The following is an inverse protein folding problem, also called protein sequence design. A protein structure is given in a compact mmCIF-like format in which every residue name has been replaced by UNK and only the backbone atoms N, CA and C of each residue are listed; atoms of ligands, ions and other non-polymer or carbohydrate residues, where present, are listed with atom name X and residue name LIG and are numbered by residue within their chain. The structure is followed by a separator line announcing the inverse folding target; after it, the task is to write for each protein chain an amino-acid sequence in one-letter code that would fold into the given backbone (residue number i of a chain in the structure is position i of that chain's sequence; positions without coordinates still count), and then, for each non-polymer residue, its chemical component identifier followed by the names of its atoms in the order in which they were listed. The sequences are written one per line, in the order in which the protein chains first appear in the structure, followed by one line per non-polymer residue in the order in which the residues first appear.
data_IF_108058772729
#
_entry.id   IF_108058772729
#
_cell.length_a   1.000
_cell.length_b   1.000
_cell.length_c   1.000
_cell.angle_alpha   90.00
_cell.angle_beta   90.00
_cell.angle_gamma   90.00
#
_symmetry.space_group_name_H-M   'P 1'
#
loop_
_entity.id
_entity.type
_entity.pdbx_description
1 polymer ?
#
# COMPACT_ATOMS: atom_id res chain seq x y z
N UNK A 1 6.39 -11.19 -22.34
CA UNK A 1 6.02 -11.28 -21.09
C UNK A 1 6.05 -11.18 -19.65
N UNK A 2 7.04 -11.27 -19.22
CA UNK A 2 7.55 -11.14 -17.98
C UNK A 2 7.75 -9.91 -17.79
N UNK A 3 8.35 -8.80 -18.28
CA UNK A 3 9.15 -7.63 -18.65
C UNK A 3 7.93 -6.57 -18.35
N UNK A 4 6.28 -6.72 -18.97
CA UNK A 4 5.06 -6.39 -18.55
C UNK A 4 4.17 -6.34 -17.09
N UNK A 5 4.62 -7.73 -16.85
CA UNK A 5 3.86 -8.04 -15.17
C UNK A 5 5.19 -7.38 -14.15
N UNK A 6 6.29 -7.57 -14.43
CA UNK A 6 7.10 -6.73 -13.69
C UNK A 6 7.23 -5.25 -13.52
N UNK A 7 6.95 -4.47 -14.59
CA UNK A 7 6.60 -2.92 -14.54
C UNK A 7 5.51 -2.88 -14.22
N UNK A 8 4.23 -3.52 -14.22
CA UNK A 8 3.15 -3.43 -13.73
C UNK A 8 3.34 -3.44 -11.80
N UNK A 9 3.52 -4.09 -11.29
CA UNK A 9 4.09 -4.75 -10.07
C UNK A 9 5.15 -3.07 -9.48
N UNK A 10 6.37 -2.78 -10.40
CA UNK A 10 6.67 -1.80 -9.68
C UNK A 10 5.92 -0.25 -9.96
N UNK A 11 5.25 -0.22 -11.35
CA UNK A 11 4.38 1.14 -11.04
C UNK A 11 3.58 1.05 -9.59
N UNK A 12 2.81 -0.04 -10.06
CA UNK A 12 1.83 0.12 -8.66
C UNK A 12 2.01 0.01 -7.08
N UNK A 13 3.49 -0.32 -6.99
CA UNK A 13 4.25 -0.17 -5.70
C UNK A 13 4.54 1.29 -5.43
N UNK A 14 5.35 2.21 -6.31
CA UNK A 14 5.94 3.39 -6.69
C UNK A 14 4.27 4.40 -5.96
N UNK A 15 3.39 3.91 -6.89
CA UNK A 15 2.03 4.73 -7.34
C UNK A 15 1.27 4.99 -5.68
N UNK A 16 1.22 3.58 -5.30
CA UNK A 16 0.76 3.12 -3.85
C UNK A 16 1.44 3.56 -2.76
N UNK A 17 3.09 4.23 -2.58
CA UNK A 17 3.79 4.63 -1.90
C UNK A 17 3.62 6.09 -2.00
N UNK A 18 3.94 6.89 -3.34
CA UNK A 18 3.23 8.06 -3.15
C UNK A 18 2.20 8.71 -2.73
N UNK A 19 0.83 7.64 -2.73
CA UNK A 19 -0.13 7.95 -2.63
C UNK A 19 -0.48 7.89 -0.94
N UNK A 20 -0.03 6.74 -0.19
CA UNK A 20 0.05 6.61 1.07
C UNK A 20 0.95 7.50 1.81
N UNK A 21 1.93 8.02 1.51
CA UNK A 21 2.71 8.45 1.69
C UNK A 21 2.18 10.43 1.77
N UNK A 22 1.48 10.94 1.02
CA UNK A 22 0.79 12.18 0.86
C UNK A 22 -0.84 12.58 1.94
N UNK A 23 -1.42 11.33 1.83
CA UNK A 23 -2.69 11.00 2.38
C UNK A 23 -2.72 10.75 3.80
N UNK A 24 -1.70 9.69 4.14
CA UNK A 24 -1.41 9.71 5.71
C UNK A 24 -0.75 10.29 6.46
N UNK A 25 -1.56 11.09 8.02
CA UNK A 25 -0.95 12.00 9.09
C UNK A 25 0.12 10.59 9.40
N UNK A 26 1.13 11.35 10.34
CA UNK A 26 1.87 11.17 11.16
C UNK A 26 1.53 11.07 12.56
N UNK A 27 0.74 12.36 12.77
CA UNK A 27 -0.22 12.26 13.99
C UNK A 27 -1.74 11.36 14.02
N UNK A 28 -1.95 10.85 15.28
CA UNK A 28 -3.33 10.31 15.45
C UNK A 28 -3.53 11.04 16.57
N UNK A 29 -4.76 11.19 17.13
CA UNK A 29 -5.36 11.35 18.33
C UNK A 29 -5.78 10.07 18.80
N UNK A 30 -5.43 9.72 19.68
CA UNK A 30 -5.81 8.34 20.63
C UNK A 30 -7.32 8.55 21.79
N UNK A 31 -7.71 8.29 22.14
CA UNK A 31 -8.77 8.58 23.29
C UNK A 31 -8.47 7.11 23.81
N UNK A 32 -8.39 7.44 25.24
CA UNK A 32 -8.00 6.38 26.32
C UNK A 32 -9.31 6.16 26.80
N UNK A 33 -9.39 4.96 27.56
CA UNK A 33 -10.39 4.32 28.38
C UNK A 33 -11.44 5.21 28.97
N UNK A 34 -10.47 5.68 29.44
CA UNK A 34 -11.27 7.54 30.90
C UNK A 34 -11.32 8.63 30.06
N UNK A 35 -11.54 8.62 28.37
CA UNK A 35 -11.98 9.55 27.64
C UNK A 35 -11.06 11.08 27.45
N UNK A 36 -9.76 10.17 27.73
CA UNK A 36 -8.80 11.35 27.98
C UNK A 36 -8.27 11.16 26.36
N UNK A 37 -7.92 12.12 25.18
CA UNK A 37 -7.18 12.38 24.16
C UNK A 37 -5.87 12.89 24.27
N UNK A 38 -5.16 11.89 23.84
CA UNK A 38 -3.93 12.83 23.09
C UNK A 38 -3.18 11.99 21.82
N UNK A 39 -2.37 12.94 21.92
CA UNK A 39 -2.01 13.77 20.77
C UNK A 39 -0.40 12.35 20.38
N UNK A 40 -0.51 11.07 19.30
CA UNK A 40 0.24 10.66 19.75
C UNK A 40 1.33 10.87 18.09
N UNK A 41 2.42 10.91 18.19
CA UNK A 41 3.22 11.26 16.86
C UNK A 41 4.33 10.20 16.41
N UNK A 42 3.50 9.51 15.02
CA UNK A 42 4.79 8.29 15.05
C UNK A 42 6.13 8.64 14.41
N UNK A 43 6.92 7.95 14.35
CA UNK A 43 8.58 7.95 14.70
C UNK A 43 9.25 8.33 12.78
N UNK A 44 9.30 9.24 12.33
CA UNK A 44 9.52 8.98 10.81
C UNK A 44 9.85 7.90 10.03
N UNK A 45 11.03 6.92 11.03
CA UNK A 45 11.30 5.44 10.69
C UNK A 45 10.23 4.70 10.63
N UNK A 46 9.20 4.41 11.49
CA UNK A 46 8.15 3.63 11.71
C UNK A 46 7.53 4.60 11.11
N UNK A 47 7.25 5.33 10.61
CA UNK A 47 6.11 5.84 9.23
C UNK A 47 6.54 5.63 8.15
N UNK A 48 7.78 5.79 7.70
CA UNK A 48 7.95 5.27 6.24
C UNK A 48 8.18 3.69 6.16
N UNK A 49 8.73 3.13 7.11
CA UNK A 49 8.30 1.82 7.54
C UNK A 49 6.83 0.95 7.14
N UNK A 50 6.02 1.63 7.79
CA UNK A 50 4.51 1.65 7.47
C UNK A 50 4.05 1.86 6.47
N UNK A 51 4.36 2.86 5.64
CA UNK A 51 4.03 3.17 4.24
C UNK A 51 4.84 2.47 3.20
N UNK A 52 5.68 1.76 3.05
CA UNK A 52 6.24 0.62 2.32
C UNK A 52 6.13 -0.71 2.45
N UNK A 53 5.68 -1.23 4.19
CA UNK A 53 5.29 -2.17 4.11
C UNK A 53 3.39 -2.53 3.63
N UNK A 54 2.79 -1.44 3.41
CA UNK A 54 1.75 -0.71 3.12
C UNK A 54 1.18 -0.97 1.25
N UNK A 55 2.48 -0.59 0.77
CA UNK A 55 2.53 -0.45 -0.55
C UNK A 55 2.92 -1.57 -1.16
N UNK A 56 3.88 -2.93 -0.20
CA UNK A 56 4.03 -3.68 -1.00
C UNK A 56 2.90 -4.75 -0.86
N UNK A 57 2.13 -4.77 0.35
CA UNK A 57 1.00 -5.64 0.42
C UNK A 57 -0.10 -4.75 -0.74
N UNK A 58 0.26 -3.40 -1.38
CA UNK A 58 -0.93 -3.43 -2.14
C UNK A 58 -0.37 -3.87 -3.72
N UNK A 59 0.72 -3.93 -3.70
CA UNK A 59 1.72 -3.88 -5.17
C UNK A 59 1.09 -5.64 -5.48
N UNK A 60 1.80 -6.21 -4.26
CA UNK A 60 1.57 -7.88 -4.47
C UNK A 60 0.02 -7.95 -5.00
N UNK A 61 -1.14 -7.28 -4.41
CA UNK A 61 -2.21 -7.75 -4.25
C UNK A 61 -3.06 -7.45 -5.94
N UNK A 62 -2.18 -6.02 -6.65
CA UNK A 62 -2.53 -5.60 -8.11
C UNK A 62 -1.80 -6.49 -8.74
N UNK A 63 -0.74 -7.17 -8.85
CA UNK A 63 -0.33 -8.32 -9.36
C UNK A 63 -0.46 -9.77 -9.63
N UNK A 64 -1.40 -10.01 -8.29
CA UNK A 64 -2.00 -10.58 -7.88
C UNK A 64 -3.53 -11.20 -9.19
N UNK A 65 -3.83 -10.27 -8.52
CA UNK A 65 -5.68 -9.79 -9.69
C UNK A 65 -4.62 -9.91 -11.14
N UNK A 66 -4.10 -8.73 -11.69
CA UNK A 66 -3.20 -8.88 -12.98
C UNK A 66 -3.20 -9.99 -13.75
N UNK A 67 -2.56 -11.09 -12.71
CA UNK A 67 -2.25 -12.28 -13.25
C UNK A 67 -3.47 -13.31 -13.52
N UNK A 68 -4.36 -13.20 -12.40
CA UNK A 68 -6.03 -13.80 -12.61
C UNK A 68 -6.98 -13.45 -13.43
N UNK A 69 -6.72 -12.21 -13.91
CA UNK A 69 -7.33 -11.37 -14.98
C UNK A 69 -7.03 -11.61 -16.40
N UNK A 70 -5.79 -11.95 -16.62
CA UNK A 70 -4.93 -12.00 -17.94
C UNK A 70 -5.67 -13.63 -18.42
N UNK A 71 -5.26 -14.49 -17.38
CA UNK A 71 -5.43 -15.88 -17.38
C UNK A 71 -7.15 -16.22 -17.31
N UNK A 72 -8.00 -15.27 -16.66
CA UNK A 72 -9.42 -15.43 -16.93
C UNK A 72 -9.52 -14.98 -19.11
N UNK A 73 -9.29 -14.07 -18.94
CA UNK A 73 -9.14 -13.64 -20.63
C UNK A 73 -8.78 -14.85 -21.91
N UNK A 74 -7.44 -15.45 -21.13
CA UNK A 74 -6.95 -16.62 -22.02
C UNK A 74 -7.52 -17.36 -22.65
N UNK A 75 -8.45 -17.98 -21.20
CA UNK A 75 -9.45 -18.90 -21.27
C UNK A 75 -11.05 -18.82 -21.80
N UNK A 76 -11.37 -17.89 -22.36
CA UNK A 76 -12.35 -16.76 -22.99
C UNK A 76 -12.12 -17.37 -24.23
N UNK A 77 -11.21 -16.81 -24.99
CA UNK A 77 -10.76 -17.02 -26.27
C UNK A 77 -10.32 -18.34 -26.49
#
# INVERSE_FOLDING_TARGET
MKKILANTGIYSFIVSFLLLFVLMDRGYNSTDVSGLTSSVVISYPDFLFMITRNSIIISIIVVILAYAIRRFKKNKA
#
